data_IF_769309731231
#
_entry.id   IF_769309731231
#
_cell.length_a   1.000
_cell.length_b   1.000
_cell.length_c   1.000
_cell.angle_alpha   90.00
_cell.angle_beta   90.00
_cell.angle_gamma   90.00
#
_symmetry.space_group_name_H-M   'P 1'
#
loop_
_entity.id
_entity.type
_entity.pdbx_description
1 polymer ?
#
# COMPACT_ATOMS: atom_id res chain seq x y z
N UNK A 1 -14.59 -12.85 6.72
CA UNK A 1 -14.68 -13.29 5.23
C UNK A 1 -13.02 -13.37 4.83
N UNK A 2 -12.30 -13.86 4.24
CA UNK A 2 -11.10 -14.01 3.49
C UNK A 2 -11.09 -12.56 2.82
N UNK A 3 -9.85 -12.00 2.88
CA UNK A 3 -9.04 -10.79 2.96
C UNK A 3 -8.51 -11.32 1.14
N UNK A 4 -8.60 -10.23 0.48
CA UNK A 4 -7.69 -10.09 -0.68
C UNK A 4 -6.71 -8.73 -0.80
N UNK A 5 -5.88 -8.46 -1.40
CA UNK A 5 -5.61 -6.85 -1.94
C UNK A 5 -6.03 -6.40 -2.72
N UNK A 6 -6.73 -5.15 -2.33
CA UNK A 6 -7.15 -4.04 -2.85
C UNK A 6 -6.08 -2.94 -3.26
N UNK A 7 -5.08 -3.58 -4.22
CA UNK A 7 -4.48 -2.33 -4.52
C UNK A 7 -4.64 -0.78 -5.14
N UNK A 8 -5.85 -0.86 -5.35
CA UNK A 8 -6.45 0.81 -6.28
C UNK A 8 -6.97 1.32 -4.78
N UNK A 9 -7.41 0.49 -3.99
CA UNK A 9 -8.09 1.68 -2.77
C UNK A 9 -7.53 2.62 -1.92
N UNK A 10 -8.29 3.69 -1.81
CA UNK A 10 -7.26 4.74 -0.74
C UNK A 10 -6.90 3.87 0.87
N UNK A 11 -6.06 4.62 1.33
CA UNK A 11 -5.11 4.00 2.45
C UNK A 11 -6.02 3.93 3.66
N UNK A 12 -7.38 4.71 3.86
CA UNK A 12 -8.57 4.62 4.17
C UNK A 12 -10.09 4.15 4.19
N UNK A 13 -9.81 3.59 2.84
CA UNK A 13 -10.80 2.30 2.34
C UNK A 13 -10.51 0.93 2.40
N UNK A 14 -11.64 0.48 2.53
CA UNK A 14 -12.23 -1.57 2.18
C UNK A 14 -13.00 -1.33 1.50
N UNK A 15 -12.76 -2.91 0.44
CA UNK A 15 -13.41 -3.27 -0.42
C UNK A 15 -14.61 -3.77 0.40
N UNK A 16 -15.53 -4.18 0.26
CA UNK A 16 -17.06 -4.59 0.74
C UNK A 16 -17.80 -5.33 0.38
N UNK A 17 -18.07 -6.77 0.15
CA UNK A 17 -18.52 -7.64 -0.52
C UNK A 17 -20.31 -7.31 -0.86
N UNK A 18 -21.00 -6.83 -1.55
CA UNK A 18 -22.24 -6.24 -2.11
C UNK A 18 -22.83 -6.98 -0.86
N UNK A 19 -22.52 -8.14 -1.05
CA UNK A 19 -24.04 -9.32 -0.79
C UNK A 19 -23.81 -9.20 1.11
N UNK A 20 -22.37 -8.90 1.80
CA UNK A 20 -22.21 -8.86 2.68
C UNK A 20 -22.40 -7.46 3.96
N UNK A 21 -22.78 -6.82 2.67
CA UNK A 21 -22.71 -5.31 2.89
C UNK A 21 -24.68 -4.78 3.27
N UNK A 22 -25.28 -5.74 2.02
CA UNK A 22 -26.69 -5.77 2.23
C UNK A 22 -27.00 -6.15 3.74
N UNK A 23 -26.53 -7.32 4.07
CA UNK A 23 -26.92 -8.14 4.65
C UNK A 23 -26.27 -7.00 6.61
N UNK A 24 -25.29 -6.79 6.50
CA UNK A 24 -24.94 -6.01 7.19
C UNK A 24 -25.78 -5.09 7.68
N UNK A 25 -26.16 -3.76 6.78
CA UNK A 25 -26.63 -2.69 6.72
C UNK A 25 -28.50 -3.22 6.63
N UNK A 26 -29.02 -4.11 6.46
CA UNK A 26 -30.67 -4.60 5.93
C UNK A 26 -31.66 -3.42 6.88
N UNK A 27 -31.01 -3.32 8.15
CA UNK A 27 -31.96 -2.47 8.93
C UNK A 27 -31.71 -1.12 8.28
N UNK A 28 -30.93 -0.19 8.01
CA UNK A 28 -30.78 0.71 7.43
C UNK A 28 -31.45 1.11 6.10
N UNK A 29 -31.22 0.13 5.46
CA UNK A 29 -31.64 -0.32 3.45
C UNK A 29 -33.07 -0.23 3.75
N UNK A 30 -34.09 -0.80 5.07
CA UNK A 30 -35.55 -1.08 5.40
C UNK A 30 -35.42 0.60 5.49
N UNK A 31 -35.32 1.04 6.54
CA UNK A 31 -35.67 2.25 6.53
C UNK A 31 -35.66 3.44 5.90
N UNK A 32 -34.97 3.56 4.95
CA UNK A 32 -34.15 4.30 3.72
C UNK A 32 -35.52 4.13 2.60
N UNK A 33 -35.61 2.62 2.41
CA UNK A 33 -36.98 2.22 1.44
C UNK A 33 -38.40 2.68 1.90
N UNK A 34 -39.05 3.04 2.69
CA UNK A 34 -39.71 3.49 3.40
C UNK A 34 -39.94 4.99 3.50
N UNK A 35 -39.24 5.28 4.43
CA UNK A 35 -38.80 6.60 3.89
C UNK A 35 -39.10 7.38 2.52
N UNK A 36 -38.14 7.09 1.91
CA UNK A 36 -38.42 7.62 0.21
C UNK A 36 -39.55 6.80 -0.30
N UNK A 37 -40.68 6.66 0.29
CA UNK A 37 -41.93 5.58 -0.29
C UNK A 37 -41.66 5.44 -1.00
N UNK A 38 -40.65 4.09 -1.44
CA UNK A 38 -40.60 3.04 -2.01
C UNK A 38 -41.01 1.64 -1.62
N UNK A 39 -41.32 1.63 -0.40
CA UNK A 39 -41.91 0.52 0.11
C UNK A 39 -42.93 0.97 1.24
N UNK A 40 -44.04 0.64 0.96
CA UNK A 40 -45.35 1.23 2.09
C UNK A 40 -45.16 0.43 3.71
N UNK A 41 -44.59 -0.14 3.98
CA UNK A 41 -43.93 -0.70 5.02
C UNK A 41 -42.85 -1.78 5.24
N UNK A 42 -42.29 -2.21 6.27
CA UNK A 42 -41.02 -2.60 7.08
C UNK A 42 -40.95 -4.36 5.97
N UNK A 43 -42.69 -4.95 6.25
CA UNK A 43 -42.74 -6.21 5.40
C UNK A 43 -42.33 -5.99 4.10
N UNK A 44 -43.10 -5.11 3.62
CA UNK A 44 -42.99 -4.93 2.11
C UNK A 44 -41.41 -4.62 1.11
N UNK A 45 -40.98 -3.73 2.57
CA UNK A 45 -39.48 -3.16 2.22
C UNK A 45 -38.37 -4.68 2.59
N UNK A 46 -38.51 -5.36 3.84
CA UNK A 46 -37.86 -6.72 3.89
C UNK A 46 -38.07 -7.70 2.17
N UNK A 47 -39.16 -7.84 1.80
CA UNK A 47 -39.29 -8.76 0.73
C UNK A 47 -38.76 -7.85 -0.69
N UNK A 48 -38.39 -6.64 -1.20
CA UNK A 48 -38.20 -6.00 -1.59
C UNK A 48 -36.41 -5.91 -1.50
N UNK A 49 -36.02 -5.91 -0.65
CA UNK A 49 -34.25 -6.47 -0.42
C UNK A 49 -34.27 -7.97 -0.59
N UNK A 50 -34.88 -8.98 0.03
CA UNK A 50 -34.80 -10.31 -0.39
C UNK A 50 -34.83 -10.67 -2.00
N UNK A 51 -35.69 -9.46 -2.89
CA UNK A 51 -35.82 -9.77 -4.23
C UNK A 51 -34.41 -8.97 -5.09
N UNK A 52 -33.79 -8.34 -4.20
CA UNK A 52 -32.38 -7.68 -4.61
C UNK A 52 -32.59 -6.73 -6.07
N UNK A 53 -33.44 -6.21 -6.05
CA UNK A 53 -34.28 -5.08 -7.04
C UNK A 53 -32.93 -3.70 -6.97
N UNK A 54 -33.10 -3.48 -8.63
CA UNK A 54 -32.02 -1.85 -9.00
C UNK A 54 -31.61 -1.31 -7.62
N UNK A 55 -32.88 -0.47 -7.15
CA UNK A 55 -33.37 0.26 -6.53
C UNK A 55 -32.71 0.24 -4.78
N UNK A 56 -32.37 -1.39 -4.70
CA UNK A 56 -31.56 -1.38 -3.48
C UNK A 56 -30.30 -1.12 -3.44
N UNK A 57 -29.75 -1.81 -4.12
CA UNK A 57 -28.13 -0.97 -4.30
C UNK A 57 -27.56 0.24 -4.44
N UNK A 58 -28.89 1.16 -5.11
CA UNK A 58 -28.21 2.57 -5.07
C UNK A 58 -28.18 3.05 -3.48
N UNK A 59 -29.60 2.63 -2.81
CA UNK A 59 -29.72 2.98 -1.25
C UNK A 59 -28.32 2.59 -0.59
N UNK A 60 -28.31 1.35 -0.67
CA UNK A 60 -27.00 0.76 -0.24
C UNK A 60 -25.83 1.58 -0.04
N UNK A 61 -25.42 1.96 -1.43
CA UNK A 61 -24.27 2.36 -1.52
C UNK A 61 -24.25 3.62 -1.15
N UNK A 62 -25.58 4.61 -0.78
CA UNK A 62 -25.24 5.76 -0.43
C UNK A 62 -25.41 5.38 1.16
N UNK A 63 -25.90 4.48 1.28
CA UNK A 63 -25.73 4.34 3.14
C UNK A 63 -24.26 3.70 3.41
N UNK A 64 -23.35 3.39 2.58
CA UNK A 64 -22.25 2.52 3.38
C UNK A 64 -21.27 3.40 2.92
N UNK A 65 -21.45 5.08 2.21
CA UNK A 65 -20.43 5.52 1.58
C UNK A 65 -20.21 6.42 3.23
N UNK A 66 -21.52 6.60 3.96
CA UNK A 66 -21.44 7.31 4.77
C UNK A 66 -20.90 6.42 6.42
N UNK A 67 -21.36 5.49 6.25
CA UNK A 67 -20.60 4.52 7.66
C UNK A 67 -19.25 4.08 7.93
N UNK A 68 -18.52 4.14 8.39
CA UNK A 68 -17.73 3.78 8.91
C UNK A 68 -17.38 2.27 9.09
N UNK A 69 -16.82 1.35 8.99
CA UNK A 69 -16.57 0.16 9.60
C UNK A 69 -16.05 -0.23 10.15
N UNK A 70 -15.67 -1.39 10.94
CA UNK A 70 -14.36 -1.76 11.75
C UNK A 70 -13.58 -3.17 11.17
N UNK A 71 -12.75 -3.01 10.91
CA UNK A 71 -11.63 -4.59 10.44
C UNK A 71 -11.23 -5.38 11.66
N UNK A 72 -11.54 -6.54 12.21
CA UNK A 72 -10.71 -6.46 12.66
C UNK A 72 -9.60 -8.16 12.16
N UNK A 73 -8.56 -8.62 12.80
CA UNK A 73 -8.42 -9.73 12.43
C UNK A 73 -7.77 -10.49 13.67
N UNK A 74 -8.02 -11.94 14.07
CA UNK A 74 -8.15 -12.63 15.30
C UNK A 74 -6.23 -13.03 14.95
N UNK A 75 -5.40 -13.17 15.89
CA UNK A 75 -5.77 -12.79 17.36
C UNK A 75 -5.39 -11.05 17.37
N UNK A 76 -6.22 -10.49 18.37
CA UNK A 76 -5.72 -8.88 18.43
C UNK A 76 -4.63 -8.86 19.30
N UNK A 77 -3.58 -8.32 18.94
CA UNK A 77 -2.19 -8.16 19.99
C UNK A 77 -2.26 -6.93 20.33
N UNK A 78 -2.61 -6.05 19.67
CA UNK A 78 -2.37 -4.68 20.01
C UNK A 78 -3.61 -3.63 19.46
N UNK A 79 -3.65 -2.53 19.69
CA UNK A 79 -4.75 -1.44 19.08
C UNK A 79 -4.89 -1.29 17.80
N UNK A 80 -3.90 -1.36 17.24
CA UNK A 80 -3.91 -1.43 15.65
C UNK A 80 -4.36 -2.52 14.73
N UNK A 81 -4.69 -3.93 15.74
CA UNK A 81 -5.47 -5.23 15.02
C UNK A 81 -6.53 -4.45 15.03
N UNK A 82 -7.21 -3.60 15.16
CA UNK A 82 -8.65 -2.91 14.64
C UNK A 82 -8.51 -1.28 14.30
N UNK A 83 -9.05 -1.48 13.23
CA UNK A 83 -9.17 0.08 12.41
C UNK A 83 -10.37 0.00 11.81
N UNK A 84 -10.91 1.74 11.92
CA UNK A 84 -11.62 1.99 11.17
C UNK A 84 -11.80 1.88 9.63
N UNK A 85 -12.64 2.03 8.26
CA UNK A 85 -12.66 2.00 7.18
C UNK A 85 -13.67 2.57 6.54
N UNK A 86 -13.83 3.40 5.41
CA UNK A 86 -15.04 3.65 4.56
C UNK A 86 -14.88 2.52 3.38
N UNK A 87 -15.87 1.99 3.64
CA UNK A 87 -16.33 0.61 3.15
C UNK A 87 -16.58 1.36 1.56
N UNK A 88 -16.09 0.58 0.51
CA UNK A 88 -16.30 0.75 -1.06
C UNK A 88 -16.80 -0.55 -1.48
N UNK A 89 -18.09 -0.49 -1.97
CA UNK A 89 -18.73 -1.73 -2.43
C UNK A 89 -18.00 -2.81 -3.58
N UNK A 90 -18.07 -3.74 -3.62
CA UNK A 90 -17.18 -4.18 -4.51
C UNK A 90 -18.03 -5.78 -4.40
N UNK A 91 -17.72 -6.60 -6.14
CA UNK A 91 -18.15 -7.75 -6.45
C UNK A 91 -17.49 -8.37 -5.79
N UNK A 92 -18.06 -9.64 -5.79
CA UNK A 92 -17.56 -10.96 -5.17
C UNK A 92 -17.63 -10.75 -3.61
N UNK A 93 -17.04 -11.75 -2.86
CA UNK A 93 -17.41 -12.47 -1.73
C UNK A 93 -15.77 -11.91 -0.66
N UNK A 94 -15.21 -11.78 -1.15
CA UNK A 94 -14.05 -11.49 -0.66
C UNK A 94 -13.37 -9.84 -0.05
N UNK A 95 -12.99 -10.10 1.18
CA UNK A 95 -13.02 -8.03 1.51
C UNK A 95 -11.74 -7.63 1.07
N UNK A 96 -11.56 -6.80 0.47
CA UNK A 96 -10.42 -5.82 -0.11
C UNK A 96 -9.52 -5.09 0.51
N UNK A 97 -8.46 -5.31 1.17
CA UNK A 97 -7.91 -4.15 1.98
C UNK A 97 -6.59 -3.73 1.78
N UNK A 98 -6.57 -2.39 1.54
CA UNK A 98 -5.18 -1.86 1.62
C UNK A 98 -4.25 -2.64 1.55
N UNK A 99 -2.89 -2.47 0.76
CA UNK A 99 -1.34 -3.24 1.20
C UNK A 99 -0.48 -2.43 2.43
N UNK A 100 -0.71 -1.34 2.50
CA UNK A 100 0.02 -0.68 3.24
C UNK A 100 -0.55 -0.80 5.09
N UNK A 101 -2.12 -1.00 5.22
CA UNK A 101 -2.57 -1.47 6.22
C UNK A 101 -2.09 -3.32 6.77
N UNK A 102 -1.76 -3.67 6.14
CA UNK A 102 -1.63 -5.38 6.19
C UNK A 102 -0.62 -5.65 7.64
N UNK A 103 0.63 -4.51 7.52
CA UNK A 103 1.40 -4.84 8.66
C UNK A 103 0.81 -4.49 9.76
N UNK A 104 0.44 -3.56 9.97
CA UNK A 104 -0.50 -3.08 11.28
C UNK A 104 -1.36 -4.43 11.48
N UNK A 105 -2.35 -5.52 10.56
CA UNK A 105 -2.81 -6.33 11.17
C UNK A 105 -2.41 -7.41 11.47
N UNK A 106 -0.56 -7.71 10.69
CA UNK A 106 0.09 -8.74 11.16
C UNK A 106 -0.54 -9.67 9.98
N UNK A 107 -1.12 -9.43 8.76
CA UNK A 107 -1.73 -10.20 7.96
C UNK A 107 -1.39 -10.22 6.38
N UNK A 108 -1.67 -11.34 5.75
CA UNK A 108 -1.28 -11.86 4.39
C UNK A 108 -2.29 -12.52 3.49
N UNK A 109 -1.93 -12.71 2.10
CA UNK A 109 -3.31 -12.71 1.23
C UNK A 109 -3.22 -14.73 1.08
N UNK A 110 -3.01 -15.45 2.00
CA UNK A 110 -2.56 -16.67 2.01
C UNK A 110 -4.41 -17.59 2.31
N UNK A 111 -5.48 -16.87 2.67
CA UNK A 111 -6.49 -17.51 3.54
C UNK A 111 -6.79 -16.88 4.59
N UNK A 112 -6.22 -15.89 4.84
CA UNK A 112 -6.39 -14.93 6.33
C UNK A 112 -8.00 -14.37 6.34
N UNK A 113 -8.34 -14.19 7.35
CA UNK A 113 -10.10 -13.58 7.33
C UNK A 113 -10.25 -12.43 8.55
N UNK A 114 -11.10 -11.89 8.18
CA UNK A 114 -10.98 -10.48 9.13
C UNK A 114 -12.85 -10.51 9.29
N UNK A 115 -13.14 -10.13 10.44
CA UNK A 115 -14.66 -9.55 11.23
C UNK A 115 -14.41 -8.39 10.49
N UNK A 116 -15.66 -8.15 10.18
CA UNK A 116 -16.46 -6.83 10.20
C UNK A 116 -17.09 -6.50 11.23
N UNK A 117 -17.55 -5.15 11.48
CA UNK A 117 -18.42 -4.66 12.54
C UNK A 117 -18.83 -3.88 12.28
N UNK A 118 -20.13 -3.19 12.60
CA UNK A 118 -20.55 -1.65 11.90
C UNK A 118 -20.78 -1.17 13.36
N UNK A 119 -20.59 0.35 13.48
CA UNK A 119 -20.99 0.90 14.73
C UNK A 119 -22.63 1.49 14.46
N UNK A 120 -23.42 1.32 15.19
CA UNK A 120 -24.91 1.61 15.12
C UNK A 120 -25.08 3.01 15.71
N UNK A 121 -24.54 3.17 16.99
CA UNK A 121 -24.79 4.68 17.52
C UNK A 121 -24.38 6.05 17.30
N UNK A 122 -24.56 7.20 17.12
CA UNK A 122 -23.57 8.16 16.13
C UNK A 122 -22.19 8.81 17.00
N UNK A 123 -22.48 8.38 18.43
CA UNK A 123 -21.14 8.49 19.25
C UNK A 123 -20.11 8.22 18.71
N UNK A 124 -20.38 6.15 18.66
CA UNK A 124 -20.00 5.51 17.68
C UNK A 124 -19.19 5.41 16.34
N UNK A 125 -19.77 6.32 15.38
CA UNK A 125 -19.82 6.11 14.72
C UNK A 125 -18.73 7.43 14.35
N UNK A 126 -19.38 8.47 14.96
CA UNK A 126 -17.96 9.81 15.21
C UNK A 126 -16.59 9.46 15.78
N UNK A 127 -16.64 8.13 16.77
CA UNK A 127 -15.46 8.07 17.49
C UNK A 127 -14.51 6.60 16.65
N UNK A 128 -15.10 6.09 15.51
CA UNK A 128 -15.00 5.35 14.55
C UNK A 128 -14.04 6.29 13.49
N UNK A 129 -14.58 7.16 12.76
CA UNK A 129 -14.07 7.89 12.21
C UNK A 129 -12.90 9.37 12.50
N UNK A 130 -13.02 9.50 13.72
CA UNK A 130 -12.46 10.90 14.59
C UNK A 130 -11.12 10.13 14.92
N UNK A 131 -11.30 8.86 15.35
CA UNK A 131 -9.77 7.73 16.32
C UNK A 131 -9.58 7.10 15.61
N UNK A 132 -10.64 5.94 15.18
CA UNK A 132 -10.57 4.62 14.78
C UNK A 132 -9.88 4.65 13.12
N UNK A 133 -9.98 5.99 12.18
CA UNK A 133 -10.01 5.50 10.65
C UNK A 133 -8.10 4.97 10.70
N UNK A 134 -7.96 4.67 9.63
CA UNK A 134 -7.26 3.79 9.60
C UNK A 134 -5.60 5.35 9.11
N UNK A 135 -6.17 6.54 8.73
CA UNK A 135 -5.30 7.30 8.10
C UNK A 135 -4.49 8.14 9.33
N UNK A 136 -5.55 8.10 10.73
CA UNK A 136 -4.93 8.57 11.76
C UNK A 136 -3.84 7.40 12.32
N UNK A 137 -3.73 6.11 11.80
CA UNK A 137 -3.05 5.05 12.68
C UNK A 137 -1.41 5.26 11.67
N UNK A 138 -1.10 5.93 11.41
CA UNK A 138 0.25 5.69 10.76
C UNK A 138 1.30 5.44 11.27
N UNK A 139 1.19 6.05 12.50
CA UNK A 139 2.61 5.78 13.80
C UNK A 139 2.05 4.48 14.85
N UNK A 140 3.25 3.72 14.62
CA UNK A 140 3.69 2.75 15.82
C UNK A 140 3.42 3.73 17.34
N UNK A 141 2.36 3.21 18.23
CA UNK A 141 1.91 3.45 20.03
C UNK A 141 3.46 3.43 20.47
N UNK A 142 4.36 2.57 20.30
CA UNK A 142 5.45 1.60 21.23
C UNK A 142 6.67 2.72 20.87
N UNK A 143 6.78 3.12 19.32
CA UNK A 143 8.09 3.51 19.20
C UNK A 143 7.77 5.10 18.43
N UNK A 144 6.77 5.14 17.96
CA UNK A 144 6.39 6.11 16.97
C UNK A 144 7.50 6.09 15.90
N UNK A 145 7.66 5.20 15.29
CA UNK A 145 7.69 4.91 14.19
C UNK A 145 6.79 4.84 13.02
N UNK A 146 6.82 4.71 11.45
CA UNK A 146 5.38 4.70 10.79
C UNK A 146 5.37 2.80 11.21
N UNK A 147 4.08 2.40 11.25
CA UNK A 147 3.59 1.14 11.02
C UNK A 147 3.25 1.00 9.17
N UNK A 148 2.95 1.68 8.88
CA UNK A 148 2.48 1.94 7.69
C UNK A 148 3.55 1.52 6.48
N UNK A 149 4.48 1.02 6.72
CA UNK A 149 5.81 1.08 5.53
C UNK A 149 5.38 0.43 4.46
N UNK A 150 5.54 0.57 3.18
CA UNK A 150 5.74 -0.01 1.82
C UNK A 150 6.77 -1.36 2.05
N UNK A 151 6.00 -2.28 1.70
CA UNK A 151 6.88 -3.82 2.10
C UNK A 151 6.80 -4.39 0.20
N UNK A 152 7.87 -5.35 0.71
CA UNK A 152 7.82 -6.67 -0.60
C UNK A 152 8.04 -5.91 -2.28
N UNK A 153 7.10 -5.65 -3.02
CA UNK A 153 7.14 -5.36 -4.18
C UNK A 153 7.41 -3.34 -4.36
N UNK A 154 6.97 -3.33 -3.11
CA UNK A 154 6.47 -1.69 -3.72
C UNK A 154 8.10 -1.03 -3.18
N UNK A 155 8.78 -1.41 -2.52
CA UNK A 155 9.85 -1.37 -2.11
C UNK A 155 11.32 -1.93 -3.21
N UNK A 156 11.13 -2.74 -3.85
CA UNK A 156 11.47 -3.13 -4.90
C UNK A 156 11.45 -2.60 -6.16
N UNK A 157 10.10 -2.10 -6.56
CA UNK A 157 10.27 -1.11 -7.77
C UNK A 157 10.64 0.17 -7.52
N UNK A 158 10.40 0.73 -6.36
CA UNK A 158 11.00 2.37 -5.40
C UNK A 158 12.66 2.02 -5.69
N UNK A 159 13.58 0.94 -5.26
CA UNK A 159 14.25 0.57 -5.32
C UNK A 159 14.96 0.80 -7.12
N UNK A 160 14.63 -0.22 -8.19
CA UNK A 160 14.65 -0.55 -9.21
C UNK A 160 14.26 1.38 -9.73
N UNK A 161 13.34 1.64 -9.31
CA UNK A 161 13.44 3.62 -10.25
C UNK A 161 14.16 4.53 -9.51
N UNK A 162 15.18 3.92 -8.34
CA UNK A 162 16.21 5.26 -8.08
C UNK A 162 17.39 4.56 -7.67
N UNK A 163 17.93 3.44 -8.40
CA UNK A 163 19.58 3.34 -9.02
C UNK A 163 19.26 3.85 -10.43
N UNK A 164 21.26 3.42 -10.15
CA UNK A 164 21.88 4.50 -11.08
C UNK A 164 22.84 3.05 -11.57
N UNK A 165 22.69 3.23 -12.96
CA UNK A 165 23.67 2.49 -13.86
C UNK A 165 24.49 3.29 -14.66
N UNK A 166 25.98 2.98 -14.95
CA UNK A 166 26.69 3.21 -16.08
C UNK A 166 26.45 3.02 -17.11
N UNK A 167 26.59 3.45 -18.85
CA UNK A 167 26.48 3.19 -19.76
C UNK A 167 25.20 3.20 -19.93
N UNK A 168 24.51 4.37 -20.05
CA UNK A 168 23.18 3.99 -20.37
C UNK A 168 22.56 5.13 -21.21
N UNK A 169 21.56 4.88 -22.00
CA UNK A 169 21.08 5.92 -23.07
C UNK A 169 20.69 7.07 -22.99
N UNK A 170 21.30 8.88 -23.64
CA UNK A 170 21.30 9.99 -22.54
C UNK A 170 21.58 9.85 -21.19
N UNK A 171 23.09 9.48 -21.06
CA UNK A 171 24.23 9.74 -19.59
C UNK A 171 24.91 11.07 -20.35
N UNK A 172 24.97 11.49 -19.32
CA UNK A 172 25.77 12.94 -19.54
C UNK A 172 24.87 14.47 -19.72
N UNK A 173 23.40 14.08 -20.21
CA UNK A 173 22.08 15.17 -20.76
C UNK A 173 22.11 16.23 -19.44
N UNK A 174 21.48 16.98 -19.82
CA UNK A 174 20.70 18.41 -18.85
C UNK A 174 19.51 18.76 -19.32
N UNK A 175 18.84 18.47 -18.05
CA UNK A 175 17.55 18.92 -17.88
C UNK A 175 16.88 19.95 -17.10
N UNK A 176 15.96 21.04 -17.31
CA UNK A 176 15.89 21.91 -17.05
C UNK A 176 14.42 22.47 -15.99
N UNK A 177 13.77 20.83 -16.39
CA UNK A 177 12.42 20.59 -15.65
C UNK A 177 11.86 19.60 -15.37
N UNK A 178 11.14 18.55 -14.40
CA UNK A 178 10.80 17.53 -14.88
C UNK A 178 10.06 16.28 -15.77
N UNK A 179 9.02 17.90 -16.06
CA UNK A 179 8.26 17.37 -17.35
C UNK A 179 9.49 17.35 -18.68
N UNK A 180 10.69 17.89 -18.74
CA UNK A 180 11.24 17.38 -19.99
C UNK A 180 12.06 15.81 -19.57
N UNK A 181 12.36 16.21 -18.68
CA UNK A 181 13.16 14.24 -18.60
C UNK A 181 11.88 13.65 -18.35
N UNK A 182 10.55 13.31 -18.01
CA UNK A 182 9.18 12.43 -18.03
C UNK A 182 9.23 12.26 -19.54
N UNK A 183 9.06 13.32 -20.33
CA UNK A 183 9.01 13.12 -21.91
C UNK A 183 9.90 12.64 -22.64
N UNK A 184 11.73 12.83 -22.12
CA UNK A 184 12.57 12.18 -22.91
C UNK A 184 12.36 11.05 -22.34
N UNK A 185 11.96 10.44 -21.20
CA UNK A 185 11.83 9.25 -20.60
C UNK A 185 10.94 8.11 -21.36
N UNK A 186 9.59 9.08 -21.81
CA UNK A 186 8.21 8.52 -22.40
C UNK A 186 8.91 8.65 -23.98
N UNK A 187 9.29 9.15 -24.56
CA UNK A 187 9.81 9.26 -26.15
C UNK A 187 11.15 8.87 -26.42
N UNK A 188 11.58 7.98 -25.25
CA UNK A 188 12.56 6.90 -25.37
C UNK A 188 14.03 7.10 -25.95
N UNK A 189 14.21 8.63 -25.42
CA UNK A 189 15.50 9.83 -25.30
C UNK A 189 16.81 9.41 -24.90
N UNK A 190 15.78 8.69 -23.91
CA UNK A 190 16.51 8.57 -22.07
C UNK A 190 16.55 7.42 -21.15
N UNK A 191 17.32 6.39 -20.76
CA UNK A 191 17.43 5.05 -19.68
C UNK A 191 16.62 5.61 -18.08
N UNK A 192 15.79 4.93 -17.80
CA UNK A 192 15.12 5.27 -16.04
C UNK A 192 16.07 5.74 -15.30
N UNK A 193 18.03 4.66 -16.00
CA UNK A 193 18.80 4.77 -14.68
C UNK A 193 20.29 5.45 -15.18
N UNK A 194 20.01 6.15 -15.83
CA UNK A 194 21.08 7.19 -17.08
C UNK A 194 21.08 8.34 -15.90
N UNK A 195 22.78 8.55 -15.55
CA UNK A 195 23.07 9.80 -14.96
C UNK A 195 23.04 10.94 -15.73
N UNK A 196 22.18 12.07 -15.71
CA UNK A 196 21.91 13.30 -16.29
C UNK A 196 22.52 14.38 -15.45
N UNK A 197 22.37 15.60 -15.55
CA UNK A 197 22.66 16.61 -14.99
C UNK A 197 21.08 17.40 -14.61
N UNK A 198 20.74 17.62 -13.53
CA UNK A 198 19.54 18.48 -13.46
C UNK A 198 19.41 19.53 -12.47
N UNK A 199 18.96 20.83 -12.18
CA UNK A 199 19.24 21.94 -11.65
C UNK A 199 18.26 21.96 -10.31
N UNK A 200 18.99 21.35 -9.43
CA UNK A 200 18.60 20.54 -7.67
C UNK A 200 18.63 22.42 -6.99
N UNK A 201 18.12 22.89 -6.96
CA UNK A 201 17.80 24.45 -6.03
C UNK A 201 18.64 25.46 -7.52
N UNK A 202 19.77 25.97 -7.04
CA UNK A 202 20.42 26.76 -7.54
C UNK A 202 21.63 26.06 -7.99
N UNK A 203 21.78 24.59 -7.64
CA UNK A 203 22.84 24.00 -8.67
C UNK A 203 22.75 23.01 -9.23
N UNK A 204 23.22 22.75 -10.46
CA UNK A 204 23.30 21.44 -11.52
C UNK A 204 23.93 20.15 -10.93
N UNK A 205 23.43 19.31 -10.15
CA UNK A 205 23.72 18.32 -9.74
C UNK A 205 23.54 16.80 -10.32
N UNK A 206 24.14 15.84 -10.42
CA UNK A 206 24.17 14.44 -11.11
C UNK A 206 22.99 13.46 -10.57
N UNK A 207 21.96 13.71 -11.29
CA UNK A 207 20.94 12.66 -10.87
C UNK A 207 20.76 10.90 -11.64
N UNK A 208 19.31 10.95 -11.43
CA UNK A 208 18.69 9.65 -12.79
C UNK A 208 17.21 10.17 -13.02
N UNK A 209 16.76 9.98 -14.15
CA UNK A 209 15.36 10.15 -14.43
C UNK A 209 14.37 9.40 -13.43
N UNK A 210 14.54 8.08 -13.18
CA UNK A 210 13.94 7.54 -12.39
C UNK A 210 14.23 8.29 -10.71
N UNK A 211 15.09 9.09 -10.21
CA UNK A 211 15.22 10.03 -9.21
C UNK A 211 14.60 10.85 -9.22
N UNK A 212 13.91 12.17 -10.45
CA UNK A 212 13.55 13.01 -10.62
C UNK A 212 11.42 12.49 -10.68
N UNK A 213 11.16 11.70 -11.28
CA UNK A 213 10.22 10.75 -11.19
C UNK A 213 9.45 10.58 -9.94
N UNK A 214 10.52 10.08 -9.24
CA UNK A 214 9.86 9.63 -7.77
C UNK A 214 10.12 10.88 -7.09
N UNK A 215 10.61 12.26 -7.07
CA UNK A 215 10.60 13.39 -6.58
C UNK A 215 8.89 14.13 -6.63
N UNK A 216 8.23 13.73 -7.71
CA UNK A 216 7.17 15.01 -8.06
C UNK A 216 5.98 14.32 -7.58
N UNK A 217 6.00 13.21 -6.44
CA UNK A 217 5.29 12.88 -5.52
C UNK A 217 5.04 13.87 -4.45
N UNK A 218 6.73 14.15 -4.15
CA UNK A 218 6.62 15.06 -2.57
C UNK A 218 6.29 16.70 -2.67
N UNK A 219 6.11 17.40 -1.85
CA UNK A 219 5.65 18.66 -1.61
C UNK A 219 7.20 19.74 -2.45
N UNK A 220 6.58 20.73 -3.01
CA UNK A 220 7.70 21.59 -3.75
C UNK A 220 9.15 22.28 -2.92
N UNK A 221 8.30 22.04 -1.85
CA UNK A 221 8.45 22.68 -0.53
C UNK A 221 9.47 21.52 0.26
N UNK A 222 9.95 20.51 -0.34
CA UNK A 222 11.14 19.39 0.11
C UNK A 222 11.82 19.03 -0.61
N UNK A 223 13.46 19.10 0.16
CA UNK A 223 14.27 18.70 -0.27
C UNK A 223 14.52 17.43 -1.03
N UNK A 224 14.99 17.69 -2.26
CA UNK A 224 15.11 16.94 -3.27
C UNK A 224 15.96 15.30 -3.12
N UNK A 225 15.35 14.22 -2.89
CA UNK A 225 16.30 13.11 -2.48
C UNK A 225 16.59 12.38 -3.59
N UNK A 226 18.16 12.38 -3.35
CA UNK A 226 19.02 12.04 -3.87
C UNK A 226 19.76 10.98 -3.84
N UNK A 227 19.22 9.65 -3.30
CA UNK A 227 19.86 8.40 -3.03
C UNK A 227 18.83 7.26 -3.86
N UNK A 228 19.47 6.11 -3.13
CA UNK A 228 18.73 4.90 -4.03
C UNK A 228 17.47 4.26 -2.70
N UNK A 229 16.51 4.19 -2.97
CA UNK A 229 15.75 4.30 -2.10
C UNK A 229 15.65 2.65 -1.62
N UNK A 230 15.92 2.19 -0.52
CA UNK A 230 16.12 1.31 0.35
C UNK A 230 14.83 1.50 1.55
N UNK A 231 14.33 0.03 2.12
CA UNK A 231 13.35 -0.14 3.32
C UNK A 231 13.71 1.25 4.47
N UNK A 232 15.04 0.99 4.81
CA UNK A 232 15.39 2.37 5.88
C UNK A 232 15.17 3.71 5.38
N UNK A 233 15.30 4.03 3.84
CA UNK A 233 15.27 5.47 3.42
C UNK A 233 13.87 5.64 3.19
N UNK A 234 13.18 5.04 2.82
CA UNK A 234 11.57 4.99 3.05
C UNK A 234 11.31 5.36 4.44
N UNK A 235 11.18 4.87 5.43
CA UNK A 235 10.95 4.72 6.77
C UNK A 235 11.31 6.83 7.32
N UNK A 236 12.67 6.60 6.80
CA UNK A 236 12.96 7.85 7.29
C UNK A 236 12.10 8.68 6.55
N UNK A 237 11.85 8.89 5.13
CA UNK A 237 11.53 9.96 4.24
C UNK A 237 9.74 9.95 4.62
N UNK A 238 8.94 8.67 4.81
CA UNK A 238 7.80 8.50 5.37
C UNK A 238 7.83 9.46 7.13
N UNK A 239 8.78 9.38 7.88
CA UNK A 239 8.81 9.72 9.19
C UNK A 239 9.16 11.28 9.00
N UNK A 240 9.59 12.03 7.84
CA UNK A 240 10.44 13.56 7.92
C UNK A 240 8.69 14.07 7.21
N UNK A 241 7.70 13.03 6.63
CA UNK A 241 6.76 14.03 5.63
C UNK A 241 5.53 14.33 6.59
N UNK A 242 5.63 13.01 7.98
CA UNK A 242 4.69 12.80 8.90
C UNK A 242 4.79 14.27 9.55
N UNK A 243 6.17 14.43 9.99
CA UNK A 243 6.19 15.49 11.22
C UNK A 243 6.46 16.73 10.62
N UNK A 244 6.78 17.01 9.24
CA UNK A 244 6.68 18.25 8.29
C UNK A 244 5.35 18.52 8.06
N UNK A 245 4.75 18.21 7.66
CA UNK A 245 3.43 18.12 6.61
C UNK A 245 2.18 17.28 7.24
N UNK A 246 1.89 17.06 8.58
CA UNK A 246 1.17 16.18 8.89
C UNK A 246 0.61 14.88 8.28
N UNK A 247 -0.39 14.34 8.76
CA UNK A 247 -1.37 12.98 9.01
C UNK A 247 -1.68 13.07 6.83
N UNK A 248 -2.54 13.80 6.93
CA UNK A 248 -3.48 13.93 5.55
C UNK A 248 -2.29 13.48 4.20
N UNK A 249 -1.02 14.82 4.40
CA UNK A 249 -0.19 14.89 3.55
C UNK A 249 0.32 13.60 2.87
N UNK A 250 0.97 12.97 4.14
CA UNK A 250 1.51 11.36 4.63
C UNK A 250 0.53 10.27 3.79
N UNK A 251 -0.54 10.17 4.17
CA UNK A 251 -1.53 9.07 3.58
C UNK A 251 -1.52 9.48 2.19
N UNK A 252 -1.59 10.78 1.62
CA UNK A 252 -1.28 10.95 -0.23
C UNK A 252 -0.53 10.57 -0.38
N UNK A 253 1.08 11.16 0.31
CA UNK A 253 1.82 10.48 -0.08
C UNK A 253 2.43 9.07 -0.46
N UNK A 254 1.88 8.13 0.97
CA UNK A 254 1.44 6.76 0.89
C UNK A 254 1.16 6.15 -0.06
N UNK A 255 -0.15 6.60 -0.57
CA UNK A 255 -0.77 5.97 -2.08
C UNK A 255 0.10 5.88 -2.69
N UNK A 256 -0.13 7.38 -3.26
CA UNK A 256 1.52 7.60 -4.62
C UNK A 256 2.16 6.63 -4.41
N UNK A 257 3.55 6.39 -3.59
CA UNK A 257 4.83 5.70 -3.39
C UNK A 257 4.50 4.26 -3.15
N UNK A 258 2.77 3.74 -3.32
CA UNK A 258 2.34 2.50 -3.25
C UNK A 258 2.54 2.18 -4.94
N UNK A 259 1.68 3.09 -5.78
CA UNK A 259 1.43 3.36 -7.29
C UNK A 259 2.70 3.76 -7.89
N UNK A 260 3.56 4.07 -7.55
CA UNK A 260 4.57 4.05 -8.43
C UNK A 260 5.38 2.31 -7.84
N UNK A 261 5.51 1.98 -6.80
CA UNK A 261 6.17 0.91 -6.38
C UNK A 261 5.36 -0.30 -7.19
N UNK A 262 4.36 -0.33 -7.40
CA UNK A 262 3.71 -1.20 -8.25
C UNK A 262 4.14 -1.29 -9.59
N UNK A 263 3.52 -0.03 -10.15
CA UNK A 263 3.98 0.36 -11.62
C UNK A 263 5.38 -0.12 -12.04
N UNK A 264 6.35 0.81 -11.08
CA UNK A 264 7.97 -0.11 -11.68
C UNK A 264 8.81 -1.33 -11.22
N UNK A 265 7.74 -1.52 -10.26
CA UNK A 265 8.21 -3.02 -9.86
C UNK A 265 7.59 -3.82 -11.18
N UNK A 266 6.21 -3.86 -11.86
CA UNK A 266 5.90 -4.37 -12.50
C UNK A 266 7.11 -4.27 -14.11
N UNK A 267 6.77 -2.79 -14.59
CA UNK A 267 8.11 -2.79 -15.67
C UNK A 267 8.94 -3.14 -15.42
N UNK A 268 9.72 -3.38 -14.67
CA UNK A 268 10.87 -3.55 -14.64
C UNK A 268 11.31 -5.12 -14.70
N UNK A 269 9.88 -5.58 -14.95
CA UNK A 269 10.12 -7.34 -15.62
C UNK A 269 10.77 -8.17 -14.64
N UNK A 270 11.76 -7.98 -13.30
CA UNK A 270 12.45 -8.47 -12.45
C UNK A 270 11.73 -9.96 -12.11
N UNK A 271 12.53 -11.25 -12.37
CA UNK A 271 12.32 -12.63 -11.86
C UNK A 271 13.61 -13.10 -11.78
N UNK A 272 13.14 -14.26 -11.00
CA UNK A 272 13.86 -14.89 -10.29
C UNK A 272 14.15 -16.42 -10.84
N UNK A 273 15.65 -16.78 -11.74
CA UNK A 273 15.66 -18.25 -12.73
C UNK A 273 17.06 -18.87 -11.86
N UNK A 274 17.03 -20.05 -11.79
CA UNK A 274 18.13 -20.89 -11.27
C UNK A 274 19.72 -20.55 -11.28
N UNK A 275 19.86 -19.83 -12.43
CA UNK A 275 21.23 -18.75 -12.92
C UNK A 275 21.88 -17.60 -12.11
N UNK A 276 20.76 -17.33 -11.32
CA UNK A 276 21.03 -15.79 -11.00
C UNK A 276 21.52 -16.27 -9.28
N UNK A 277 21.30 -17.72 -8.91
CA UNK A 277 22.01 -18.47 -7.55
C UNK A 277 23.62 -19.10 -8.09
N UNK A 278 24.34 -17.51 -8.01
CA UNK A 278 25.79 -18.44 -8.18
C UNK A 278 26.20 -19.13 -7.01
N UNK A 279 26.57 -20.16 -7.50
CA UNK A 279 27.65 -21.31 -6.21
C UNK A 279 28.71 -20.85 -6.14
N UNK A 280 29.25 -20.32 -5.19
CA UNK A 280 30.76 -19.93 -4.67
C UNK A 280 31.61 -20.92 -5.33
N UNK A 281 33.18 -20.69 -6.49
CA UNK A 281 34.18 -21.78 -6.80
C UNK A 281 34.49 -22.35 -5.48
N UNK A 282 34.71 -21.54 -4.49
CA UNK A 282 35.17 -21.94 -3.55
C UNK A 282 34.71 -23.00 -2.85
N UNK A 283 33.57 -23.17 -2.98
CA UNK A 283 32.61 -24.23 -1.87
C UNK A 283 33.39 -25.62 -1.92
N UNK A 284 33.70 -26.04 -2.70
CA UNK A 284 34.03 -27.69 -2.34
C UNK A 284 35.52 -27.50 -1.76
N UNK A 285 36.30 -26.74 -1.83
CA UNK A 285 37.71 -26.26 -1.07
C UNK A 285 37.29 -25.95 0.37
N UNK A 286 36.22 -25.54 1.15
CA UNK A 286 35.72 -25.14 2.19
C UNK A 286 35.14 -26.57 2.95
N UNK A 287 34.21 -27.34 1.76
CA UNK A 287 33.98 -28.49 2.30
C UNK A 287 34.99 -29.48 2.70
N UNK A 288 35.95 -29.97 1.89
CA UNK A 288 37.13 -30.65 1.99
C UNK A 288 38.22 -30.13 3.03
N UNK A 289 38.39 -28.94 3.32
CA UNK A 289 39.02 -28.70 4.87
C UNK A 289 38.12 -29.04 6.36
N UNK A 290 37.22 -28.57 5.85
CA UNK A 290 35.91 -28.78 7.26
C UNK A 290 36.02 -30.53 7.34
N UNK A 291 35.90 -31.69 6.21
CA UNK A 291 35.84 -32.90 6.40
C UNK A 291 36.67 -33.58 7.16
N UNK A 292 38.06 -32.60 6.83
CA UNK A 292 39.22 -33.31 7.07
C UNK A 292 39.58 -32.99 8.42
N UNK A 293 39.03 -31.66 8.76
CA UNK A 293 39.02 -31.38 10.46
C UNK A 293 38.35 -32.78 11.09
N UNK A 294 37.09 -32.18 10.55
CA UNK A 294 36.44 -33.49 11.03
C UNK A 294 37.05 -34.69 11.78
N UNK A 295 37.15 -35.63 10.70
CA UNK A 295 37.72 -36.76 10.28
C UNK A 295 39.27 -36.85 11.45
N UNK A 296 40.06 -35.80 11.49
CA UNK A 296 40.74 -35.76 12.51
C UNK A 296 40.08 -35.83 14.22
N UNK A 297 39.14 -35.02 13.94
CA UNK A 297 38.62 -35.47 15.56
C UNK A 297 38.02 -36.29 15.83
N UNK A 298 37.36 -37.26 14.66
CA UNK A 298 37.15 -38.23 14.99
C UNK A 298 37.91 -39.63 15.10
N UNK A 299 38.83 -39.30 15.02
CA UNK A 299 39.83 -40.16 15.13
C UNK A 299 41.37 -40.24 16.11
N UNK A 300 40.41 -38.74 16.95
CA UNK A 300 40.80 -38.52 17.81
C UNK A 300 39.97 -38.62 19.26
N UNK A 301 38.61 -38.97 19.30
CA UNK A 301 38.05 -39.78 20.26
C UNK A 301 37.38 -41.11 19.89
#
# INVERSE_FOLDING_TARGET
SVIVAGPNLKFYQCGLPKKMALELFKPYVMRELVAKDLAHNIKTAKKTVEKGKPEVWSILKDIVEEHPILLNRAPTLHRLGIQAFKPVLVEGNAIQIHPLVCAAFNADFDGDQMAVHVPLSPEAQAEAEILMLSSNNILSPANGLPIALPSQDIILGCYYLTMRESAQKGEGKIFGNPNEVIRAYEGDFIDLHAKIKYKIHDSLKGTTAGRIIFNEIFPDDMDFINLTITKKSLEKIISFVYRKYGKERTVDILDKIKKLGFSFATSSGISIGVVDLEIPSQKDKILEVTEKEVDRIQEQY
#
